data_IF_578530178845
#
_entry.id   IF_578530178845
#
_cell.length_a   1.000
_cell.length_b   1.000
_cell.length_c   1.000
_cell.angle_alpha   90.00
_cell.angle_beta   90.00
_cell.angle_gamma   90.00
#
_symmetry.space_group_name_H-M   'P 1'
#
loop_
_entity.id
_entity.type
_entity.pdbx_description
1 polymer ?
#
# COMPACT_ATOMS: atom_id res chain seq x y z
N UNK A 1 14.80 4.16 6.72
CA UNK A 1 14.15 3.50 5.33
C UNK A 1 14.80 4.39 4.42
N UNK A 2 14.90 3.83 3.18
CA UNK A 2 15.56 5.30 2.24
C UNK A 2 14.64 4.65 1.04
N UNK A 3 13.66 5.92 1.06
CA UNK A 3 12.60 6.10 0.44
C UNK A 3 13.26 6.14 -0.76
N UNK A 4 14.51 7.01 -1.12
CA UNK A 4 14.65 6.72 -3.06
C UNK A 4 14.66 5.99 -3.20
N UNK A 5 14.71 4.86 -2.95
CA UNK A 5 15.23 3.22 -3.16
C UNK A 5 13.45 2.12 -3.34
N UNK A 6 12.24 3.17 -3.05
CA UNK A 6 11.01 2.91 -3.38
C UNK A 6 10.44 3.32 -4.37
N UNK A 7 9.79 2.40 -5.36
CA UNK A 7 9.13 2.50 -6.65
C UNK A 7 8.04 1.89 -6.92
N UNK A 8 6.95 2.57 -6.78
CA UNK A 8 5.96 1.68 -7.73
C UNK A 8 4.99 3.18 -8.16
N UNK A 9 4.25 2.19 -9.31
CA UNK A 9 3.24 3.00 -10.17
C UNK A 9 2.31 2.05 -10.44
N UNK A 10 1.02 2.77 -10.50
CA UNK A 10 -0.23 2.19 -10.61
C UNK A 10 -0.21 2.12 -12.00
N UNK A 11 0.61 0.91 -12.64
CA UNK A 11 0.68 0.95 -14.42
C UNK A 11 2.15 -0.28 -14.65
N UNK A 12 2.14 -0.58 -15.73
CA UNK A 12 2.86 -1.05 -16.25
C UNK A 12 2.98 -2.56 -15.34
N UNK A 13 4.08 -3.42 -15.11
CA UNK A 13 4.83 -4.12 -14.18
C UNK A 13 4.59 -3.81 -12.69
N UNK A 14 4.13 -2.78 -12.30
CA UNK A 14 3.84 -2.46 -11.12
C UNK A 14 2.39 -2.84 -10.49
N UNK A 15 1.45 -2.84 -11.68
CA UNK A 15 0.46 -2.70 -11.19
C UNK A 15 -0.43 -3.03 -13.13
N UNK A 16 -1.47 -4.48 -12.71
CA UNK A 16 -1.41 -4.95 -13.71
C UNK A 16 -2.87 -5.97 -13.55
N UNK A 17 -3.96 -6.15 -14.27
CA UNK A 17 -4.94 -7.03 -14.43
C UNK A 17 -4.68 -8.70 -14.74
N UNK A 18 -4.54 -9.92 -13.97
CA UNK A 18 -4.13 -11.24 -14.11
C UNK A 18 -5.89 -11.67 -14.42
N UNK A 19 -6.69 -11.25 -14.74
CA UNK A 19 -7.97 -11.83 -15.18
C UNK A 19 -9.24 -10.98 -14.57
N UNK A 20 -10.36 -11.03 -14.68
CA UNK A 20 -11.38 -9.96 -14.74
C UNK A 20 -11.65 -9.46 -12.88
N UNK A 21 -11.50 -10.45 -12.27
CA UNK A 21 -11.46 -10.58 -10.82
C UNK A 21 -10.06 -10.34 -9.77
N UNK A 22 -8.82 -10.61 -10.39
CA UNK A 22 -7.52 -10.19 -9.66
C UNK A 22 -6.41 -9.56 -10.49
N UNK A 23 -5.97 -8.71 -9.59
CA UNK A 23 -4.81 -7.31 -9.88
C UNK A 23 -3.45 -8.23 -9.24
N UNK A 24 -2.34 -7.59 -10.12
CA UNK A 24 -1.07 -7.94 -9.14
C UNK A 24 -0.51 -6.34 -9.46
N UNK A 25 -0.14 -6.32 -7.53
CA UNK A 25 0.49 -5.13 -7.43
C UNK A 25 2.07 -5.61 -7.02
N UNK A 26 2.75 -4.65 -7.52
CA UNK A 26 4.20 -4.90 -7.04
C UNK A 26 4.68 -3.74 -6.61
N UNK A 27 5.78 -3.43 -5.53
CA UNK A 27 6.32 -2.88 -5.42
C UNK A 27 8.11 -2.69 -4.97
N UNK A 28 9.06 -1.75 -5.72
CA UNK A 28 10.49 -2.30 -5.27
C UNK A 28 10.86 -1.36 -4.74
N UNK A 29 11.70 -1.97 -3.09
CA UNK A 29 12.26 -0.93 -2.32
C UNK A 29 13.67 -1.74 -2.07
N UNK A 30 14.44 -0.47 -1.36
CA UNK A 30 15.80 -0.94 -1.10
C UNK A 30 15.67 -2.22 -0.13
N UNK A 31 17.17 -2.83 0.06
CA UNK A 31 17.09 -4.34 0.76
C UNK A 31 17.01 -3.94 2.81
N UNK A 32 16.97 -2.34 2.88
CA UNK A 32 16.61 -2.15 4.59
C UNK A 32 15.23 -2.43 4.66
N UNK A 33 13.99 -3.02 3.95
CA UNK A 33 12.35 -2.88 4.31
C UNK A 33 12.39 -4.56 4.67
N UNK A 34 11.82 -5.11 5.69
CA UNK A 34 12.23 -6.25 6.13
C UNK A 34 10.80 -6.63 5.68
N UNK A 35 9.78 -6.12 5.98
CA UNK A 35 8.03 -6.43 5.77
C UNK A 35 7.13 -5.77 5.17
N UNK A 36 6.26 -6.16 4.23
CA UNK A 36 6.04 -5.20 3.09
C UNK A 36 4.10 -5.71 3.83
N UNK A 37 3.27 -4.92 3.58
CA UNK A 37 2.05 -5.08 3.91
C UNK A 37 0.88 -4.22 2.62
N UNK A 38 0.28 -4.86 2.09
CA UNK A 38 -0.96 -4.26 1.45
C UNK A 38 -1.94 -3.86 2.01
N UNK A 39 -2.75 -2.57 2.01
CA UNK A 39 -3.87 -2.54 2.46
C UNK A 39 -4.93 -2.35 1.63
N UNK A 40 -5.88 -2.74 0.83
CA UNK A 40 -6.07 -2.67 0.12
C UNK A 40 -7.99 -3.07 -0.15
N UNK A 41 -8.79 -2.44 -1.07
CA UNK A 41 -10.18 -2.54 -1.04
C UNK A 41 -10.69 -1.82 -1.87
N UNK A 42 -12.56 -2.25 -2.41
CA UNK A 42 -13.29 -1.03 -2.89
C UNK A 42 -13.08 0.26 -2.21
N UNK A 43 -13.01 1.36 -3.16
CA UNK A 43 -12.93 3.01 -2.61
C UNK A 43 -14.30 2.94 -2.32
N UNK A 44 -15.35 2.27 -1.88
CA UNK A 44 -16.60 2.68 -1.54
C UNK A 44 -16.94 1.81 -0.28
N UNK A 45 -15.72 1.05 0.23
CA UNK A 45 -15.87 0.28 1.45
C UNK A 45 -15.60 1.36 2.65
N UNK A 46 -16.51 1.48 3.34
CA UNK A 46 -15.87 1.78 4.49
C UNK A 46 -17.45 1.94 5.56
N UNK A 47 -17.14 3.49 6.72
CA UNK A 47 -17.51 3.22 7.74
C UNK A 47 -17.65 4.47 8.36
N UNK A 48 -19.07 5.33 9.00
CA UNK A 48 -19.31 6.41 9.30
C UNK A 48 -18.43 6.52 10.90
N UNK A 49 -17.39 7.44 10.78
CA UNK A 49 -17.26 7.54 12.34
C UNK A 49 -17.34 8.70 12.78
N UNK A 50 -16.86 9.12 13.99
CA UNK A 50 -17.01 10.49 14.68
C UNK A 50 -16.35 11.93 14.02
N UNK A 51 -15.24 10.85 13.03
CA UNK A 51 -14.72 12.39 12.52
C UNK A 51 -15.26 12.18 10.92
N UNK A 52 -16.09 11.57 10.71
CA UNK A 52 -16.76 11.65 9.52
C UNK A 52 -16.24 9.99 8.64
N UNK A 53 -17.05 9.79 7.40
CA UNK A 53 -16.59 8.65 6.58
C UNK A 53 -15.19 8.44 6.55
N UNK A 54 -14.96 6.97 6.73
CA UNK A 54 -13.41 6.69 6.72
C UNK A 54 -13.41 4.86 5.95
N UNK A 55 -12.54 5.52 4.90
CA UNK A 55 -12.01 3.79 4.05
C UNK A 55 -11.56 2.94 5.38
N UNK A 56 -12.16 1.89 4.66
CA UNK A 56 -11.84 0.29 5.44
C UNK A 56 -11.30 -0.70 4.81
N UNK A 57 -10.08 -0.77 4.59
CA UNK A 57 -8.78 -1.76 3.53
C UNK A 57 -9.22 -3.11 4.26
N UNK A 58 -8.98 -4.24 3.45
CA UNK A 58 -8.23 -5.53 4.09
C UNK A 58 -6.78 -5.13 4.08
N UNK A 59 -5.99 -5.50 5.12
CA UNK A 59 -3.95 -5.57 5.31
C UNK A 59 -4.05 -6.97 5.05
N UNK A 60 -2.90 -7.40 4.38
CA UNK A 60 -2.54 -8.71 3.81
C UNK A 60 -1.17 -8.19 3.59
N UNK A 61 -0.11 -9.51 4.07
CA UNK A 61 1.23 -9.39 4.28
C UNK A 61 1.74 -9.86 3.35
N UNK A 62 2.45 -9.16 2.39
CA UNK A 62 3.08 -9.34 1.31
C UNK A 62 4.35 -10.60 1.40
N UNK A 63 4.40 -11.76 1.09
CA UNK A 63 5.57 -12.89 1.11
C UNK A 63 6.27 -13.17 0.14
N UNK A 64 5.56 -12.83 -0.99
CA UNK A 64 6.05 -13.04 -2.21
C UNK A 64 7.22 -11.54 -2.85
N UNK A 65 8.68 -12.02 -2.30
CA UNK A 65 9.50 -11.52 -3.15
C UNK A 65 10.63 -12.26 -3.73
N UNK A 66 11.42 -11.49 -4.59
CA UNK A 66 12.48 -11.95 -4.96
C UNK A 66 13.93 -10.72 -4.88
N UNK A 67 15.20 -11.22 -4.19
CA UNK A 67 15.71 -9.85 -3.62
C UNK A 67 16.73 -9.67 -4.67
N UNK A 68 17.21 -8.87 -5.23
CA UNK A 68 17.76 -8.38 -6.48
C UNK A 68 19.26 -7.54 -5.81
N UNK A 69 20.41 -7.58 -6.40
CA UNK A 69 21.47 -6.98 -5.81
C UNK A 69 21.37 -5.78 -4.90
N UNK A 70 20.29 -4.97 -5.28
CA UNK A 70 20.39 -3.63 -4.50
C UNK A 70 19.05 -3.23 -3.70
N UNK A 71 18.23 -4.06 -4.22
CA UNK A 71 16.91 -3.79 -4.08
C UNK A 71 15.98 -5.27 -4.24
N UNK A 72 14.65 -5.20 -3.03
CA UNK A 72 13.85 -6.17 -3.16
C UNK A 72 12.73 -5.87 -4.09
N UNK A 73 12.12 -6.86 -4.89
CA UNK A 73 11.04 -7.17 -5.51
C UNK A 73 9.48 -7.76 -4.37
N UNK A 74 8.87 -6.77 -4.40
CA UNK A 74 7.46 -7.34 -3.85
C UNK A 74 6.12 -7.49 -4.80
N UNK A 75 5.45 -8.47 -4.25
CA UNK A 75 4.42 -8.88 -5.33
C UNK A 75 3.16 -9.35 -4.94
N UNK A 76 2.41 -8.80 -4.36
CA UNK A 76 0.57 -9.36 -4.10
C UNK A 76 -0.26 -9.90 -5.19
N UNK A 77 -1.01 -10.38 -5.19
CA UNK A 77 -2.26 -10.76 -5.73
C UNK A 77 -3.22 -10.28 -5.28
N UNK A 78 -4.45 -9.44 -5.68
CA UNK A 78 -5.67 -9.08 -4.82
C UNK A 78 -6.70 -9.26 -5.84
N UNK A 79 -7.62 -9.80 -4.54
CA UNK A 79 -9.24 -9.73 -5.34
C UNK A 79 -10.18 -8.24 -5.34
N UNK A 80 -10.77 -8.47 -6.77
CA UNK A 80 -11.20 -6.81 -6.72
C UNK A 80 -12.83 -7.72 -7.81
N UNK A 81 -13.87 -8.01 -6.45
CA UNK A 81 -14.61 -8.30 -7.87
C UNK A 81 -15.49 -7.54 -8.30
N UNK A 82 -15.44 -6.06 -8.15
CA UNK A 82 -16.08 -5.10 -8.92
C UNK A 82 -14.78 -4.13 -9.52
N UNK A 83 -13.73 -4.76 -9.80
CA UNK A 83 -12.84 -3.94 -10.69
C UNK A 83 -12.26 -2.66 -10.28
N UNK A 84 -12.55 -2.05 -9.17
CA UNK A 84 -12.41 -0.82 -8.51
C UNK A 84 -11.50 -1.17 -7.45
N UNK A 85 -10.42 -0.67 -7.31
CA UNK A 85 -9.36 -0.93 -6.05
C UNK A 85 -8.73 0.64 -5.44
N UNK A 86 -9.16 0.77 -4.17
CA UNK A 86 -8.41 1.83 -3.45
C UNK A 86 -6.88 0.83 -2.44
N UNK A 87 -6.08 1.34 -2.69
CA UNK A 87 -4.92 0.95 -1.90
C UNK A 87 -3.56 1.40 -1.85
N UNK A 88 -2.83 1.15 -0.36
CA UNK A 88 -1.95 1.79 0.14
C UNK A 88 -0.31 0.23 0.27
N UNK A 89 0.83 0.83 0.54
CA UNK A 89 1.51 -0.41 1.57
C UNK A 89 2.00 -0.06 2.60
N UNK A 90 2.26 -0.64 3.49
CA UNK A 90 2.54 -0.32 5.19
C UNK A 90 4.25 -1.04 4.95
N UNK A 91 4.84 -0.21 5.01
CA UNK A 91 6.42 -0.41 4.62
C UNK A 91 7.23 -0.66 6.40
N UNK A 92 8.15 -1.89 6.98
CA UNK A 92 8.73 -1.89 7.74
C UNK A 92 10.08 -2.10 7.61
N UNK A 93 10.52 -1.17 8.40
CA UNK A 93 12.29 -0.90 7.72
C UNK A 93 12.86 -2.04 9.07
N UNK A 94 14.38 -1.27 9.56
CA UNK A 94 14.72 -2.23 10.44
C UNK A 94 14.38 -2.26 11.32
N UNK A 95 13.95 -1.29 12.18
CA UNK A 95 13.72 -1.04 13.66
C UNK A 95 12.37 -1.01 13.64
N UNK A 96 11.75 -1.44 14.59
CA UNK A 96 10.27 -1.80 14.99
C UNK A 96 9.43 -0.12 14.94
N UNK A 97 9.91 0.98 15.23
CA UNK A 97 9.51 1.69 15.07
C UNK A 97 9.38 2.20 13.43
N UNK A 98 10.31 2.17 12.49
CA UNK A 98 10.18 2.65 11.02
C UNK A 98 9.26 1.95 10.64
N UNK A 99 8.62 2.39 10.24
CA UNK A 99 7.09 2.24 9.71
C UNK A 99 6.67 3.29 9.06
N UNK A 100 6.21 3.09 7.63
CA UNK A 100 5.57 4.44 6.71
C UNK A 100 4.64 3.74 6.05
N UNK A 101 3.91 4.33 5.67
CA UNK A 101 2.61 4.21 4.86
C UNK A 101 3.15 4.83 3.50
N UNK A 102 2.86 4.07 2.20
CA UNK A 102 3.21 4.30 0.79
C UNK A 102 2.19 4.60 0.13
N UNK A 103 0.89 6.01 -0.11
CA UNK A 103 0.06 6.27 -0.66
C UNK A 103 0.99 6.84 -2.14
N UNK A 104 0.33 6.96 -3.02
CA UNK A 104 0.33 7.70 -4.22
C UNK A 104 0.92 8.81 -4.44
N UNK A 105 0.50 10.08 -3.16
CA UNK A 105 1.19 11.16 -3.41
C UNK A 105 2.71 11.26 -2.22
N UNK A 106 3.14 10.28 -1.55
CA UNK A 106 4.16 10.05 -0.78
C UNK A 106 3.94 9.09 0.26
N UNK A 107 5.07 8.94 1.82
CA UNK A 107 5.29 8.60 2.80
C UNK A 107 4.33 9.48 3.73
N UNK A 108 4.00 8.17 4.52
CA UNK A 108 3.39 8.91 5.47
C UNK A 108 3.14 7.78 6.69
N UNK A 109 3.86 8.78 8.17
CA UNK A 109 3.50 7.98 9.58
C UNK A 109 2.12 7.22 9.44
N UNK A 110 1.84 7.01 10.46
CA UNK A 110 0.74 6.44 10.82
C UNK A 110 0.02 7.60 11.70
N UNK A 111 0.92 8.43 11.95
CA UNK A 111 -0.30 9.97 12.86
C UNK A 111 -0.49 10.42 12.10
N UNK A 112 0.38 10.90 10.85
CA UNK A 112 0.17 11.50 9.44
C UNK A 112 -1.26 11.22 8.99
N UNK A 113 -1.08 9.99 8.82
CA UNK A 113 -2.27 9.69 8.34
C UNK A 113 -3.74 9.83 8.94
N UNK A 114 -3.52 9.72 9.99
CA UNK A 114 -4.76 9.97 10.50
C UNK A 114 -5.64 11.16 10.72
N UNK A 115 -4.63 12.40 10.75
CA UNK A 115 -4.26 13.57 10.35
C UNK A 115 -5.15 14.04 9.27
N UNK A 116 -4.47 13.38 7.89
CA UNK A 116 -4.82 13.36 6.96
C UNK A 116 -6.56 13.05 6.89
N UNK A 117 -6.89 12.08 7.26
CA UNK A 117 -8.44 11.08 7.18
C UNK A 117 -9.00 12.59 7.73
N UNK A 118 -8.59 13.23 8.87
CA UNK A 118 -9.45 14.28 10.19
C UNK A 118 -9.83 15.35 8.74
N UNK A 119 -8.62 15.82 7.93
CA UNK A 119 -8.76 16.87 7.04
C UNK A 119 -9.51 16.42 5.77
N UNK A 120 -9.59 15.40 5.23
CA UNK A 120 -10.22 15.06 3.59
C UNK A 120 -11.09 14.37 4.00
N UNK A 121 -11.59 13.94 4.98
CA UNK A 121 -12.35 12.48 5.24
C UNK A 121 -12.40 11.43 4.61
N UNK A 122 -11.49 10.94 4.20
CA UNK A 122 -10.96 10.40 3.08
C UNK A 122 -9.24 9.75 3.22
N UNK A 123 -8.89 8.43 2.72
CA UNK A 123 -7.56 7.94 2.63
C UNK A 123 -7.35 8.69 1.33
N UNK A 124 -6.19 9.35 0.89
CA UNK A 124 -5.56 10.51 0.24
C UNK A 124 -5.36 8.80 -1.11
N UNK A 125 -5.42 8.67 -2.49
CA UNK A 125 -5.08 8.30 -3.03
C UNK A 125 -5.55 8.15 -4.72
#
# INVERSE_FOLDING_TARGET
MQFSAIEHRSMDNFCYPLNENELMIGIKTGSDIRRVFIVYGDPFDGSVTPDGWAWEGKRQEITRKKDLPYHTWWQATVMLPYGRCKYCFELHGQDEGDVRYCLENGFYTADELVTLRRITGNFPG
#
